data_IF_819029825490
#
_entry.id   IF_819029825490
#
_cell.length_a   1.000
_cell.length_b   1.000
_cell.length_c   1.000
_cell.angle_alpha   90.00
_cell.angle_beta   90.00
_cell.angle_gamma   90.00
#
_symmetry.space_group_name_H-M   'P 1'
#
loop_
_entity.id
_entity.type
_entity.pdbx_description
1 polymer ?
#
# COMPACT_ATOMS: atom_id res chain seq x y z
N UNK A 1 -16.52 -25.38 -0.68
CA UNK A 1 -16.63 -24.71 -2.12
C UNK A 1 -17.01 -23.34 -1.78
N UNK A 2 -16.28 -22.29 -1.97
CA UNK A 2 -16.71 -20.81 -1.45
C UNK A 2 -15.77 -19.83 -1.10
N UNK A 3 -14.30 -19.88 -2.35
CA UNK A 3 -13.73 -19.21 -2.37
C UNK A 3 -13.03 -18.77 -3.58
N UNK A 4 -13.47 -19.37 -4.50
CA UNK A 4 -13.30 -18.45 -5.72
C UNK A 4 -13.64 -17.03 -5.75
N UNK A 5 -14.80 -16.95 -5.55
CA UNK A 5 -15.36 -15.26 -5.69
C UNK A 5 -14.74 -14.46 -5.52
N UNK A 6 -14.18 -14.33 -4.94
CA UNK A 6 -13.24 -12.72 -3.92
C UNK A 6 -12.52 -12.54 -5.51
N UNK A 7 -11.65 -13.59 -5.50
CA UNK A 7 -10.25 -12.73 -7.13
C UNK A 7 -11.04 -12.73 -8.20
N UNK A 8 -12.00 -13.60 -8.84
CA UNK A 8 -12.59 -13.60 -9.84
C UNK A 8 -13.65 -12.06 -9.71
N UNK A 9 -14.24 -11.78 -8.90
CA UNK A 9 -14.81 -10.45 -9.16
C UNK A 9 -13.93 -8.98 -8.61
N UNK A 10 -12.56 -9.45 -8.02
CA UNK A 10 -11.71 -8.59 -8.15
C UNK A 10 -10.96 -8.00 -9.56
N UNK A 11 -10.43 -9.22 -10.06
CA UNK A 11 -9.98 -9.17 -11.40
C UNK A 11 -11.50 -8.69 -12.15
N UNK A 12 -12.44 -9.01 -12.32
CA UNK A 12 -13.92 -8.42 -12.49
C UNK A 12 -14.19 -7.12 -12.59
N UNK A 13 -13.88 -6.95 -11.36
CA UNK A 13 -13.87 -5.46 -11.19
C UNK A 13 -12.94 -4.44 -11.80
N UNK A 14 -11.72 -4.63 -11.42
CA UNK A 14 -10.95 -4.26 -12.49
C UNK A 14 -11.21 -3.89 -14.25
N UNK A 15 -11.02 -5.54 -14.54
CA UNK A 15 -11.58 -5.52 -16.24
C UNK A 15 -12.71 -4.77 -16.73
N UNK A 16 -14.05 -5.06 -15.70
CA UNK A 16 -15.22 -3.84 -15.80
C UNK A 16 -15.09 -2.45 -16.12
N UNK A 17 -14.48 -1.71 -15.66
CA UNK A 17 -13.93 0.22 -15.88
C UNK A 17 -13.78 -0.22 -17.47
N UNK A 18 -13.47 -1.67 -18.24
CA UNK A 18 -12.70 -1.22 -19.57
C UNK A 18 -14.15 -0.94 -20.41
N UNK A 19 -15.21 -0.76 -20.46
CA UNK A 19 -16.87 -0.98 -21.36
C UNK A 19 -17.15 0.85 -20.88
N UNK A 20 -17.07 1.37 -22.23
CA UNK A 20 -16.94 2.42 -22.32
C UNK A 20 -18.84 2.89 -22.45
N UNK A 21 -19.44 2.01 -22.42
CA UNK A 21 -20.69 2.66 -22.56
C UNK A 21 -22.18 2.93 -21.86
N UNK A 22 -21.66 3.09 -20.70
CA UNK A 22 -22.08 3.38 -19.26
C UNK A 22 -22.18 4.91 -18.25
N UNK A 23 -21.97 5.91 -19.28
CA UNK A 23 -21.62 7.67 -18.60
C UNK A 23 -23.29 8.38 -19.07
N UNK A 24 -24.18 7.85 -18.62
CA UNK A 24 -25.11 8.62 -18.05
C UNK A 24 -26.32 8.72 -16.70
N UNK A 25 -25.76 9.77 -16.12
CA UNK A 25 -26.48 9.82 -14.78
C UNK A 25 -26.99 9.08 -14.12
N UNK A 26 -26.77 8.92 -13.40
CA UNK A 26 -27.48 9.11 -12.05
C UNK A 26 -26.97 8.55 -10.34
N UNK A 27 -26.49 10.20 -10.01
CA UNK A 27 -26.17 9.35 -8.25
C UNK A 27 -26.77 8.69 -7.82
N UNK A 28 -26.30 7.02 -7.29
CA UNK A 28 -26.56 6.20 -6.37
C UNK A 28 -26.19 5.97 -5.11
N UNK A 29 -26.37 6.44 -4.11
CA UNK A 29 -26.02 6.21 -3.12
C UNK A 29 -25.52 3.97 -2.68
N UNK A 30 -24.26 4.13 -2.87
CA UNK A 30 -24.03 2.74 -2.23
C UNK A 30 -23.87 2.31 -0.83
N UNK A 31 -24.93 1.91 -0.40
CA UNK A 31 -24.74 1.14 0.92
C UNK A 31 -24.00 -0.19 1.08
N UNK A 32 -22.51 0.22 2.53
CA UNK A 32 -21.71 -0.57 2.42
C UNK A 32 -22.14 -1.92 2.99
N UNK A 33 -22.93 -3.09 2.49
CA UNK A 33 -23.41 -4.28 2.31
C UNK A 33 -22.89 -5.28 1.44
N UNK A 34 -21.50 -4.84 0.76
CA UNK A 34 -20.96 -6.03 -0.06
C UNK A 34 -19.60 -5.97 -0.16
N UNK A 35 -19.04 -6.67 1.29
CA UNK A 35 -18.09 -7.81 1.84
C UNK A 35 -17.93 -9.16 2.26
N UNK A 36 -17.77 -9.62 1.56
CA UNK A 36 -17.36 -10.80 1.83
C UNK A 36 -16.64 -11.42 3.48
N UNK A 37 -17.70 -11.85 4.22
CA UNK A 37 -16.79 -12.05 5.39
C UNK A 37 -15.73 -12.76 5.54
N UNK A 38 -14.94 -12.90 5.46
CA UNK A 38 -12.94 -13.80 5.47
C UNK A 38 -12.85 -14.18 7.04
N UNK A 39 -13.75 -15.12 7.32
CA UNK A 39 -13.20 -15.57 8.73
C UNK A 39 -13.02 -17.07 8.70
N UNK A 40 -11.87 -17.96 8.15
CA UNK A 40 -11.48 -19.17 8.51
C UNK A 40 -10.23 -19.12 7.95
N UNK A 41 -8.71 -19.01 7.96
CA UNK A 41 -7.97 -19.27 8.01
C UNK A 41 -7.01 -19.79 8.45
N UNK A 42 -7.17 -20.22 9.70
CA UNK A 42 -6.00 -20.04 10.73
C UNK A 42 -5.79 -21.08 11.39
N UNK A 43 -6.24 -22.81 10.42
CA UNK A 43 -5.42 -24.10 11.12
C UNK A 43 -5.26 -24.46 10.01
N UNK A 44 -4.15 -24.94 9.23
CA UNK A 44 -4.08 -26.27 8.81
C UNK A 44 -2.59 -26.19 8.73
N UNK A 45 -2.10 -27.67 9.51
CA UNK A 45 -0.69 -28.04 9.36
C UNK A 45 -0.61 -28.52 8.20
N UNK A 46 0.72 -28.03 7.54
CA UNK A 46 1.54 -28.36 6.38
C UNK A 46 2.71 -29.84 6.93
N UNK A 47 2.44 -30.91 6.15
CA UNK A 47 3.57 -31.81 6.08
C UNK A 47 4.94 -30.99 5.96
N UNK A 48 5.87 -32.03 6.48
CA UNK A 48 7.30 -31.21 6.49
C UNK A 48 7.64 -32.70 5.11
N UNK A 49 8.06 -31.67 4.18
CA UNK A 49 9.29 -32.42 3.04
C UNK A 49 10.53 -32.13 3.43
N UNK A 50 11.02 -33.18 3.23
CA UNK A 50 12.53 -33.30 3.90
C UNK A 50 12.95 -33.26 1.83
N UNK A 51 14.27 -32.52 1.71
CA UNK A 51 15.25 -32.76 0.97
C UNK A 51 15.16 -32.01 -0.15
N UNK A 52 15.99 -30.72 0.29
CA UNK A 52 17.52 -30.89 -0.75
C UNK A 52 18.47 -29.89 -0.28
N UNK A 53 19.88 -30.03 0.44
CA UNK A 53 20.61 -29.46 0.82
C UNK A 53 21.01 -28.25 -0.08
N UNK A 54 21.24 -27.42 -0.05
CA UNK A 54 22.19 -26.41 -0.80
C UNK A 54 22.39 -25.47 0.29
N UNK A 55 23.86 -25.65 1.23
CA UNK A 55 24.60 -24.93 2.22
C UNK A 55 24.88 -23.57 2.14
N UNK A 56 23.40 -22.47 2.81
CA UNK A 56 23.10 -21.44 2.73
C UNK A 56 22.64 -21.23 4.23
N UNK A 57 23.89 -21.08 5.29
CA UNK A 57 23.37 -20.79 6.85
C UNK A 57 22.31 -19.83 6.99
N UNK A 58 21.27 -19.66 6.73
CA UNK A 58 20.15 -18.41 6.71
C UNK A 58 19.80 -18.73 8.03
N UNK A 59 19.68 -18.27 9.33
CA UNK A 59 19.20 -18.88 10.43
C UNK A 59 17.76 -17.92 10.69
N UNK A 60 17.15 -19.04 10.91
CA UNK A 60 15.56 -18.40 10.80
C UNK A 60 15.37 -17.94 11.99
N UNK A 61 14.51 -17.11 12.51
CA UNK A 61 13.98 -15.82 12.97
C UNK A 61 12.51 -16.45 13.71
N UNK A 62 12.40 -16.92 14.65
CA UNK A 62 11.13 -17.14 15.33
C UNK A 62 10.42 -16.29 15.46
N UNK A 63 8.80 -16.17 15.26
CA UNK A 63 8.26 -14.48 16.27
C UNK A 63 8.68 -14.53 17.68
N UNK A 64 8.65 -15.51 18.26
CA UNK A 64 8.77 -15.34 19.50
C UNK A 64 10.17 -14.91 19.99
N UNK A 65 11.48 -14.84 19.30
CA UNK A 65 12.22 -14.15 19.17
C UNK A 65 12.30 -12.67 19.20
N UNK A 66 12.04 -12.30 18.04
CA UNK A 66 11.23 -11.09 17.92
C UNK A 66 10.51 -9.77 18.93
N UNK A 67 10.11 -11.16 19.78
CA UNK A 67 9.78 -10.27 21.23
C UNK A 67 10.18 -9.68 22.14
N UNK A 68 11.55 -10.17 22.48
CA UNK A 68 12.37 -10.35 23.01
C UNK A 68 13.08 -9.00 23.14
N UNK A 69 12.97 -8.22 22.11
CA UNK A 69 14.41 -7.31 22.17
C UNK A 69 13.47 -5.97 22.19
N UNK A 70 12.29 -5.75 22.87
CA UNK A 70 11.20 -4.48 22.50
C UNK A 70 11.42 -4.29 23.99
N UNK A 71 11.94 -3.29 24.55
CA UNK A 71 12.35 -2.47 25.41
C UNK A 71 10.64 -2.03 26.20
N UNK A 72 10.26 -2.28 27.48
CA UNK A 72 8.90 -1.99 27.98
C UNK A 72 8.81 -0.81 28.44
N UNK A 73 8.20 0.03 27.61
CA UNK A 73 7.14 1.39 27.36
C UNK A 73 5.66 1.00 27.14
N UNK A 74 4.98 0.68 28.47
CA UNK A 74 3.57 1.03 28.43
C UNK A 74 2.93 2.76 28.42
N UNK A 75 3.27 2.58 27.08
CA UNK A 75 2.27 4.07 26.37
C UNK A 75 0.56 4.14 26.43
N UNK A 76 0.43 2.68 26.55
CA UNK A 76 -1.20 2.20 26.75
C UNK A 76 -1.82 2.84 27.54
N UNK A 77 -2.66 3.21 27.74
CA UNK A 77 -3.44 3.84 28.46
C UNK A 77 -4.81 3.32 29.14
N UNK A 78 -4.45 2.78 30.67
CA UNK A 78 -5.25 1.78 31.05
C UNK A 78 -7.18 2.49 31.60
N UNK A 79 -7.32 3.33 30.18
CA UNK A 79 -8.93 4.10 30.56
C UNK A 79 -9.89 3.58 29.68
N UNK A 80 -11.17 4.00 29.65
CA UNK A 80 -12.01 4.09 28.62
C UNK A 80 -11.53 5.51 27.71
N UNK A 81 -11.35 5.02 26.56
CA UNK A 81 -11.17 6.15 25.25
C UNK A 81 -12.27 6.64 24.80
N UNK A 82 -13.95 6.71 25.26
CA UNK A 82 -14.84 7.20 25.53
C UNK A 82 -14.71 9.07 26.31
N UNK A 83 -13.72 8.48 27.70
CA UNK A 83 -13.70 10.12 28.28
C UNK A 83 -13.24 11.12 27.71
N UNK A 84 -12.22 10.72 26.65
CA UNK A 84 -11.78 11.66 25.70
C UNK A 84 -12.59 11.92 24.43
N UNK A 85 -12.66 10.97 23.59
CA UNK A 85 -13.12 10.65 22.19
C UNK A 85 -14.94 10.45 22.43
N UNK A 86 -15.40 11.20 21.85
CA UNK A 86 -16.76 11.14 20.97
C UNK A 86 -16.73 10.03 20.33
N UNK A 87 -17.07 8.58 20.03
CA UNK A 87 -16.59 7.59 18.78
C UNK A 87 -18.25 7.73 17.94
N UNK A 88 -18.15 7.96 16.77
CA UNK A 88 -19.60 8.18 15.89
C UNK A 88 -19.54 6.73 16.03
N UNK A 89 -21.16 6.05 15.41
CA UNK A 89 -21.34 4.99 14.72
C UNK A 89 -20.83 4.81 12.97
N UNK A 90 -20.41 5.56 13.02
CA UNK A 90 -19.77 5.88 11.49
C UNK A 90 -18.48 4.97 11.52
N UNK A 91 -18.49 3.61 10.59
CA UNK A 91 -17.23 2.96 10.52
C UNK A 91 -16.71 3.30 8.99
N UNK A 92 -15.36 4.15 9.37
CA UNK A 92 -14.56 4.34 8.20
C UNK A 92 -14.16 3.40 7.86
N UNK A 93 -13.57 1.71 8.19
CA UNK A 93 -13.12 0.32 7.60
C UNK A 93 -13.73 -0.42 8.23
N UNK A 94 -13.35 -1.82 7.98
CA UNK A 94 -13.91 -3.18 8.56
C UNK A 94 -12.61 -3.75 8.16
N UNK A 95 -11.72 -4.52 9.21
CA UNK A 95 -10.61 -5.11 8.91
C UNK A 95 -11.45 -6.54 10.10
N UNK A 96 -10.42 -7.96 9.29
CA UNK A 96 -10.59 -8.98 9.97
C UNK A 96 -10.27 -9.00 11.39
N UNK A 97 -10.41 -8.20 12.00
CA UNK A 97 -9.80 -8.29 13.72
C UNK A 97 -10.57 -7.47 13.90
N UNK A 98 -10.97 -5.86 13.48
CA UNK A 98 -10.48 -4.63 14.09
C UNK A 98 -11.74 -3.93 13.26
N UNK A 99 -12.57 -2.66 14.47
CA UNK A 99 -12.82 -1.61 13.17
C UNK A 99 -12.63 -0.36 13.39
N UNK A 100 -12.60 0.34 12.36
CA UNK A 100 -12.29 1.50 12.14
C UNK A 100 -13.24 2.97 12.55
N UNK A 101 -13.53 3.60 13.21
CA UNK A 101 -14.17 4.47 13.50
C UNK A 101 -14.04 5.72 13.67
N UNK A 102 -15.30 6.58 12.91
CA UNK A 102 -14.84 8.47 13.06
C UNK A 102 -15.29 8.68 14.53
N UNK A 103 -14.31 9.73 15.13
CA UNK A 103 -13.96 10.07 16.42
C UNK A 103 -13.86 11.21 16.35
N UNK A 104 -14.38 12.17 17.71
CA UNK A 104 -14.26 13.95 17.62
C UNK A 104 -13.38 14.02 19.19
N UNK A 105 -12.79 14.69 19.20
CA UNK A 105 -12.45 15.22 20.76
C UNK A 105 -13.39 16.61 21.26
N UNK A 106 -13.14 16.84 22.57
CA UNK A 106 -13.95 17.54 22.97
C UNK A 106 -14.08 18.94 22.17
N UNK A 107 -12.86 19.69 21.05
CA UNK A 107 -12.49 20.95 20.58
C UNK A 107 -13.37 20.68 19.01
N UNK A 108 -14.00 19.56 18.60
CA UNK A 108 -14.39 19.07 17.44
C UNK A 108 -13.50 18.41 16.51
N UNK A 109 -12.29 18.28 16.82
CA UNK A 109 -11.19 17.85 16.14
C UNK A 109 -11.53 16.19 16.05
N UNK A 110 -11.58 16.16 14.32
CA UNK A 110 -11.68 14.72 14.17
C UNK A 110 -10.90 13.91 14.22
N UNK A 111 -10.47 12.95 14.08
CA UNK A 111 -9.70 11.36 14.24
C UNK A 111 -10.44 9.92 13.86
N UNK A 112 -9.38 9.44 13.34
CA UNK A 112 -10.30 7.57 13.01
C UNK A 112 -9.19 7.21 14.55
N UNK A 113 -10.35 5.88 14.78
CA UNK A 113 -10.17 4.77 16.61
C UNK A 113 -10.04 4.09 15.99
N UNK A 114 -8.87 3.33 15.94
CA UNK A 114 -8.92 1.75 15.21
C UNK A 114 -8.91 0.78 16.98
N UNK A 115 -10.38 0.20 16.64
CA UNK A 115 -10.94 -0.67 18.08
C UNK A 115 -10.19 -2.10 17.30
N UNK A 116 -9.58 -2.80 18.24
CA UNK A 116 -9.18 -4.05 18.32
C UNK A 116 -10.06 -4.89 19.26
N UNK A 117 -10.76 -5.68 19.07
CA UNK A 117 -10.92 -6.55 19.52
C UNK A 117 -9.95 -7.40 20.62
N UNK A 118 -10.29 -7.37 22.42
CA UNK A 118 -8.81 -8.74 22.81
C UNK A 118 -9.46 -9.44 22.51
N UNK A 119 -8.21 -10.58 22.64
CA UNK A 119 -8.16 -11.79 22.39
C UNK A 119 -7.98 -12.61 23.69
N UNK A 120 -8.41 -13.83 24.18
CA UNK A 120 -8.59 -14.32 25.30
C UNK A 120 -7.00 -14.52 26.10
N UNK A 121 -5.80 -14.35 24.65
CA UNK A 121 -4.65 -14.72 24.76
C UNK A 121 -4.17 -13.39 25.30
N UNK A 122 -3.88 -13.21 26.54
CA UNK A 122 -3.03 -11.78 27.33
C UNK A 122 -1.43 -11.79 26.05
N UNK A 123 -0.65 -12.73 25.71
CA UNK A 123 0.44 -12.39 24.93
C UNK A 123 0.49 -11.81 23.21
N UNK A 124 -0.68 -12.09 22.85
CA UNK A 124 -1.16 -11.69 21.42
C UNK A 124 -1.56 -9.99 21.99
N UNK A 125 -2.36 -9.98 23.11
CA UNK A 125 -3.10 -8.26 23.20
C UNK A 125 -1.57 -7.96 23.28
N UNK A 126 -0.65 -8.08 24.53
CA UNK A 126 0.98 -7.18 24.25
C UNK A 126 1.66 -7.07 23.30
N UNK A 127 1.92 -8.19 22.42
CA UNK A 127 2.11 -7.75 20.85
C UNK A 127 1.38 -6.42 20.37
N UNK A 128 -0.02 -6.43 19.96
CA UNK A 128 -0.65 -5.75 19.32
C UNK A 128 -0.22 -4.06 20.00
N UNK A 129 -0.17 -3.94 21.27
CA UNK A 129 0.04 -2.91 21.95
C UNK A 129 1.47 -2.56 21.51
N UNK A 130 2.85 -3.35 21.45
CA UNK A 130 3.60 -2.82 21.09
C UNK A 130 4.11 -2.62 19.61
N UNK A 131 3.01 -3.35 19.10
CA UNK A 131 3.15 -2.81 17.11
C UNK A 131 2.79 -1.41 17.19
N UNK A 132 1.47 -0.99 17.77
CA UNK A 132 0.98 0.12 18.06
C UNK A 132 2.14 1.10 19.12
N UNK A 133 2.54 0.82 19.82
CA UNK A 133 4.03 1.53 20.35
C UNK A 133 4.99 2.42 19.41
N UNK A 134 5.46 1.14 18.50
CA UNK A 134 6.01 1.79 17.51
C UNK A 134 5.18 2.62 16.80
N UNK A 135 4.47 2.94 16.45
CA UNK A 135 3.95 3.18 15.27
C UNK A 135 4.05 4.93 15.79
N UNK A 136 3.35 5.10 16.90
CA UNK A 136 3.56 6.38 18.38
C UNK A 136 5.08 7.08 18.20
N UNK A 137 6.12 6.11 17.30
CA UNK A 137 7.51 7.39 17.58
C UNK A 137 7.63 7.32 16.41
N UNK A 138 6.78 6.92 14.85
CA UNK A 138 7.14 7.44 13.73
C UNK A 138 6.27 8.50 13.12
N UNK A 139 7.33 9.05 12.62
CA UNK A 139 6.94 11.01 12.05
C UNK A 139 7.83 10.79 10.78
N UNK A 140 6.72 10.83 9.97
CA UNK A 140 6.93 10.71 8.42
C UNK A 140 5.42 11.37 7.64
N UNK A 141 5.70 12.44 6.77
CA UNK A 141 4.61 12.93 6.12
C UNK A 141 3.72 12.13 5.39
N UNK A 142 3.81 10.73 4.73
CA UNK A 142 4.10 9.91 3.79
C UNK A 142 3.30 8.73 5.06
N UNK A 143 3.25 8.57 6.80
CA UNK A 143 2.76 7.56 7.43
C UNK A 143 1.63 8.72 8.50
N UNK A 144 0.56 7.66 8.71
CA UNK A 144 -0.60 7.92 9.64
C UNK A 144 0.00 8.26 10.85
N UNK A 145 0.10 9.21 11.30
CA UNK A 145 0.14 10.21 12.68
C UNK A 145 -0.90 9.23 13.75
N UNK A 146 -0.01 8.29 14.53
CA UNK A 146 -0.67 7.58 15.92
C UNK A 146 -0.56 8.68 16.76
N UNK A 147 -1.64 9.02 17.90
CA UNK A 147 -1.82 10.19 18.87
C UNK A 147 -1.91 9.49 20.20
N UNK A 148 -2.45 8.49 20.24
CA UNK A 148 -2.48 7.38 22.07
C UNK A 148 -3.39 6.26 21.55
N UNK A 149 -3.10 5.00 22.44
CA UNK A 149 -3.34 4.04 22.78
C UNK A 149 -4.36 4.05 24.11
N UNK A 150 -5.43 3.27 24.03
CA UNK A 150 -6.11 2.71 24.86
C UNK A 150 -6.67 1.27 24.99
N UNK A 151 -6.39 0.60 26.46
CA UNK A 151 -6.75 -0.21 26.64
C UNK A 151 -7.35 -0.75 27.58
N UNK A 152 -8.60 -1.09 27.14
CA UNK A 152 -9.89 -1.35 28.22
C UNK A 152 -10.31 -2.43 28.65
N UNK A 153 -11.29 -3.59 29.29
CA UNK A 153 -11.42 -4.50 29.08
C UNK A 153 -11.65 -5.11 28.29
N UNK A 154 -12.18 -4.93 26.86
CA UNK A 154 -12.68 -5.57 25.63
C UNK A 154 -12.07 -5.19 24.30
N UNK A 155 -11.30 -3.73 24.95
CA UNK A 155 -10.53 -3.72 23.11
C UNK A 155 -9.05 -2.66 23.53
N UNK A 156 -8.11 -2.64 22.78
CA UNK A 156 -7.18 -1.76 22.67
C UNK A 156 -7.66 -0.60 21.25
N UNK A 157 -7.23 0.40 21.62
CA UNK A 157 -8.31 1.52 20.46
C UNK A 157 -6.92 2.39 20.27
N UNK A 158 -6.67 2.44 19.34
CA UNK A 158 -5.79 3.39 18.85
C UNK A 158 -6.37 4.59 17.98
N UNK A 159 -5.67 5.77 18.64
CA UNK A 159 -6.19 6.84 17.78
C UNK A 159 -5.26 7.64 17.31
N UNK A 160 -5.83 7.77 15.74
CA UNK A 160 -4.92 8.09 14.62
C UNK A 160 -5.83 9.30 14.12
N UNK A 161 -4.64 10.05 13.08
CA UNK A 161 -4.94 10.70 11.78
C UNK A 161 -6.41 10.27 11.15
N UNK A 162 -7.15 11.12 10.62
CA UNK A 162 -7.91 10.82 10.20
C UNK A 162 -7.96 10.92 8.57
N UNK A 163 -7.93 9.89 7.60
CA UNK A 163 -7.73 9.76 5.76
C UNK A 163 -9.42 10.15 5.90
N UNK A 164 -9.60 10.17 4.56
CA UNK A 164 -11.23 10.52 3.20
C UNK A 164 -11.21 9.27 2.82
N UNK A 165 -10.31 8.69 2.39
CA UNK A 165 -10.59 7.37 1.39
C UNK A 165 -9.53 6.94 1.16
N UNK A 166 -9.28 5.41 0.71
CA UNK A 166 -7.70 5.05 0.42
C UNK A 166 -7.44 4.78 -1.06
N UNK A 167 -6.12 4.38 -1.50
CA UNK A 167 -5.98 4.72 -3.07
C UNK A 167 -6.23 3.38 -3.90
N UNK A 168 -7.12 2.41 -3.14
CA UNK A 168 -7.84 1.44 -4.30
C UNK A 168 -8.74 2.00 -4.71
N UNK A 169 -10.12 2.44 -3.71
CA UNK A 169 -10.70 3.13 -3.93
C UNK A 169 -10.89 4.48 -5.08
N UNK A 170 -9.78 4.75 -4.56
CA UNK A 170 -9.44 6.42 -5.21
C UNK A 170 -9.13 5.68 -6.68
N UNK A 171 -8.51 4.63 -7.22
CA UNK A 171 -8.27 4.42 -8.05
C UNK A 171 -8.93 3.89 -9.12
N UNK A 172 -10.10 2.89 -8.38
CA UNK A 172 -11.65 2.37 -9.28
C UNK A 172 -12.18 3.40 -8.92
N UNK A 173 -12.63 4.42 -8.53
CA UNK A 173 -13.22 5.64 -9.56
C UNK A 173 -12.42 6.70 -10.39
N UNK A 174 -11.31 6.48 -10.41
CA UNK A 174 -10.85 6.95 -11.44
C UNK A 174 -11.56 6.59 -12.98
N UNK A 175 -11.97 7.59 -13.61
CA UNK A 175 -12.49 7.74 -15.23
C UNK A 175 -11.77 6.63 -16.17
N UNK A 176 -10.84 6.53 -16.02
CA UNK A 176 -10.05 6.05 -17.08
C UNK A 176 -10.04 4.38 -16.64
N UNK A 177 -9.70 4.34 -15.30
CA UNK A 177 -9.96 2.55 -14.59
C UNK A 177 -7.90 2.81 -13.88
N UNK A 178 -7.17 4.02 -14.34
CA UNK A 178 -6.03 4.24 -14.16
C UNK A 178 -5.49 5.19 -14.35
N UNK A 179 -4.42 6.14 -13.67
CA UNK A 179 -3.57 7.11 -13.54
C UNK A 179 -2.72 7.89 -14.60
N UNK A 180 -3.45 8.87 -15.09
CA UNK A 180 -1.98 9.68 -15.87
C UNK A 180 -0.59 9.56 -15.32
N UNK A 181 0.93 9.41 -16.03
CA UNK A 181 1.75 9.21 -15.36
C UNK A 181 1.99 10.22 -14.68
N UNK A 182 1.65 11.75 -14.99
CA UNK A 182 1.87 13.00 -13.53
C UNK A 182 1.37 12.42 -12.00
N UNK A 183 -0.01 11.91 -12.02
CA UNK A 183 -0.66 11.42 -10.91
C UNK A 183 0.20 10.00 -10.15
N UNK A 184 0.38 9.03 -11.10
CA UNK A 184 0.81 7.74 -10.32
C UNK A 184 2.60 8.34 -10.21
N UNK A 185 3.08 9.35 -10.90
CA UNK A 185 4.39 9.74 -10.09
C UNK A 185 4.15 10.51 -8.76
N UNK A 186 3.37 11.07 -8.94
CA UNK A 186 3.16 11.69 -7.53
C UNK A 186 2.98 10.84 -6.15
N UNK A 187 2.09 9.80 -6.61
CA UNK A 187 1.66 8.51 -5.30
C UNK A 187 3.21 8.03 -5.20
N UNK A 188 3.65 7.27 -6.45
CA UNK A 188 4.74 6.69 -6.03
C UNK A 188 5.64 7.41 -5.69
N UNK A 189 5.85 8.60 -5.44
CA UNK A 189 6.96 9.16 -4.96
C UNK A 189 6.53 8.94 -3.80
N UNK A 190 5.16 9.38 -3.27
CA UNK A 190 4.82 9.40 -1.65
C UNK A 190 4.63 7.72 -0.94
N UNK A 191 4.83 6.65 -1.68
CA UNK A 191 4.93 5.25 -1.12
C UNK A 191 6.19 5.04 -1.38
N UNK A 192 7.39 5.27 -2.08
CA UNK A 192 8.34 4.74 -1.73
C UNK A 192 9.17 5.83 -0.73
N UNK A 193 8.59 6.73 -0.83
CA UNK A 193 8.98 8.07 0.40
C UNK A 193 8.64 7.27 1.95
N UNK A 194 7.52 6.62 2.27
CA UNK A 194 6.83 6.15 3.02
C UNK A 194 7.73 4.40 3.58
N UNK A 195 7.98 3.89 2.34
CA UNK A 195 8.83 2.43 2.42
C UNK A 195 10.29 2.52 3.00
N UNK A 196 11.12 3.92 2.26
CA UNK A 196 12.56 4.59 2.51
C UNK A 196 12.42 4.43 3.68
N UNK A 197 11.69 5.75 4.34
CA UNK A 197 12.00 5.35 5.89
C UNK A 197 11.76 4.53 6.56
N UNK A 198 10.29 3.70 6.61
CA UNK A 198 10.30 2.58 7.51
C UNK A 198 11.82 1.46 7.14
N UNK A 199 12.70 1.59 5.98
CA UNK A 199 13.62 0.73 5.78
C UNK A 199 14.84 1.28 7.20
N UNK A 200 14.89 2.72 6.38
CA UNK A 200 16.10 3.40 7.14
C UNK A 200 15.97 3.24 8.73
N UNK A 201 14.49 3.18 9.34
CA UNK A 201 14.47 3.14 11.09
C UNK A 201 14.31 1.14 11.41
N UNK A 202 14.93 0.34 10.36
CA UNK A 202 15.09 -1.27 10.30
C UNK A 202 13.71 -1.58 10.20
N UNK A 203 12.58 -1.14 9.89
CA UNK A 203 11.44 -1.84 9.62
C UNK A 203 10.57 -2.00 8.17
N UNK A 204 9.83 -3.24 8.41
CA UNK A 204 9.25 -3.94 7.44
C UNK A 204 7.97 -3.85 7.22
N UNK A 205 7.19 -3.30 6.30
CA UNK A 205 5.86 -2.98 6.57
C UNK A 205 4.91 -4.54 6.46
N UNK A 206 5.62 -5.17 5.40
CA UNK A 206 5.09 -6.61 5.04
C UNK A 206 3.77 -6.90 4.40
N UNK A 207 2.95 -5.88 4.55
CA UNK A 207 1.87 -5.50 3.83
C UNK A 207 1.08 -4.15 2.77
N UNK A 208 2.06 -3.94 2.43
CA UNK A 208 1.97 -2.84 1.29
C UNK A 208 0.76 -2.95 -0.15
N UNK A 209 -0.14 -2.53 0.19
CA UNK A 209 -1.10 -2.65 -1.22
C UNK A 209 -1.86 -0.79 -1.10
N UNK A 210 -2.81 -0.71 -2.02
CA UNK A 210 -3.72 0.50 -2.07
C UNK A 210 -4.20 1.05 -1.10
N UNK A 211 -4.86 -0.47 -0.21
CA UNK A 211 -6.15 -0.11 0.72
C UNK A 211 -5.26 0.18 1.96
N UNK A 212 -3.80 0.33 2.11
CA UNK A 212 -3.28 0.74 3.00
C UNK A 212 -2.66 1.93 2.93
N UNK A 213 -3.14 2.85 2.04
CA UNK A 213 -3.05 4.41 1.41
C UNK A 213 -3.65 4.99 1.89
N UNK A 214 -3.95 5.60 2.74
CA UNK A 214 -5.40 6.28 3.26
C UNK A 214 -4.69 7.63 2.69
N UNK A 215 -5.83 8.52 1.57
CA UNK A 215 -6.00 9.94 1.05
C UNK A 215 -6.43 11.07 2.16
N UNK A 216 -5.12 12.34 2.07
CA UNK A 216 -5.88 13.25 3.01
C UNK A 216 -5.92 14.08 2.15
N UNK A 217 -7.02 14.76 1.51
CA UNK A 217 -6.82 15.76 0.68
C UNK A 217 -7.24 17.23 1.14
N UNK A 218 -6.26 18.15 1.20
CA UNK A 218 -5.69 19.41 1.78
C UNK A 218 -5.93 20.57 0.43
N UNK A 219 -7.03 21.46 0.63
CA UNK A 219 -6.58 22.14 -0.59
C UNK A 219 -6.25 22.12 -1.82
N UNK A 220 -6.78 20.82 -2.73
CA UNK A 220 -6.45 20.47 -3.50
C UNK A 220 -5.52 19.32 -3.80
N UNK A 221 -4.40 19.32 -2.87
CA UNK A 221 -3.23 18.35 -2.43
C UNK A 221 -4.13 17.01 -1.64
N UNK A 222 -3.79 15.86 -2.48
CA UNK A 222 -3.82 14.61 -2.16
C UNK A 222 -2.36 14.40 -1.54
N UNK A 223 -2.90 13.87 -0.03
CA UNK A 223 -1.83 13.61 -0.07
C UNK A 223 -1.73 11.80 0.92
N UNK A 224 -0.77 10.67 0.97
CA UNK A 224 -1.17 9.83 1.18
C UNK A 224 -0.28 9.52 2.50
N UNK A 225 -1.14 8.83 3.12
CA UNK A 225 -0.58 8.31 4.61
C UNK A 225 -0.80 6.39 4.50
N UNK A 226 0.44 6.15 4.85
CA UNK A 226 0.48 4.14 4.91
C UNK A 226 -0.13 4.31 6.15
N UNK A 227 -1.03 3.16 6.66
CA UNK A 227 -1.35 2.98 7.88
C UNK A 227 -2.04 1.37 7.88
N UNK A 228 -1.81 0.80 9.19
CA UNK A 228 -2.15 -0.57 9.52
C UNK A 228 -0.52 -0.98 9.63
N UNK A 229 -0.38 -1.31 10.64
CA UNK A 229 0.93 -1.75 11.27
C UNK A 229 0.91 -3.07 11.81
N UNK A 230 -0.33 -3.80 11.82
CA UNK A 230 -0.46 -5.12 12.14
C UNK A 230 0.63 -6.27 11.92
N UNK A 231 0.75 -6.05 10.54
CA UNK A 231 2.22 -7.18 10.00
C UNK A 231 3.03 -6.72 9.66
N UNK A 232 4.47 -5.62 10.82
CA UNK A 232 5.17 -4.44 10.63
C UNK A 232 6.17 -5.65 11.31
N UNK A 233 7.43 -5.89 10.84
CA UNK A 233 8.12 -6.48 11.36
C UNK A 233 9.79 -5.77 11.21
N UNK A 234 11.12 -6.42 12.06
CA UNK A 234 12.22 -5.84 12.46
C UNK A 234 13.16 -6.54 10.85
N UNK A 235 13.67 -5.30 10.12
CA UNK A 235 14.75 -6.10 9.28
C UNK A 235 15.80 -6.97 9.74
N UNK A 236 15.65 -8.10 9.23
CA UNK A 236 16.67 -9.06 9.81
C UNK A 236 18.47 -8.62 9.78
N UNK A 237 19.30 -8.76 10.55
CA UNK A 237 20.43 -8.48 10.58
C UNK A 237 21.12 -9.42 9.24
N UNK A 238 22.40 -8.35 8.69
CA UNK A 238 23.08 -9.12 7.52
C UNK A 238 23.14 -10.96 7.90
N UNK A 239 22.83 -11.36 6.58
CA UNK A 239 22.47 -12.79 6.15
C UNK A 239 21.71 -13.88 7.26
N UNK A 240 20.98 -13.05 7.59
CA UNK A 240 19.27 -12.98 8.92
C UNK A 240 18.05 -13.11 7.20
N UNK A 241 17.26 -13.98 7.65
CA UNK A 241 16.08 -13.87 6.61
C UNK A 241 14.57 -14.03 7.47
N UNK A 242 13.97 -13.63 7.26
CA UNK A 242 12.41 -13.37 7.79
C UNK A 242 11.70 -14.67 7.26
N UNK A 243 10.68 -15.72 7.84
CA UNK A 243 10.20 -16.29 7.60
C UNK A 243 8.63 -16.09 8.08
N UNK A 244 7.78 -17.28 7.64
CA UNK A 244 6.24 -17.36 7.49
C UNK A 244 5.32 -16.24 6.67
N UNK A 245 4.36 -16.35 6.31
CA UNK A 245 3.36 -15.78 5.48
C UNK A 245 2.76 -14.68 6.15
N UNK A 246 2.84 -13.71 5.80
CA UNK A 246 2.16 -12.28 5.84
C UNK A 246 1.68 -11.41 4.57
N UNK A 247 1.07 -10.88 4.91
CA UNK A 247 0.62 -9.55 3.83
C UNK A 247 -1.20 -10.20 3.42
N UNK A 248 -0.93 -9.56 1.87
CA UNK A 248 -2.02 -9.49 1.21
C UNK A 248 -1.50 -10.45 -0.05
N UNK A 249 -2.04 -11.65 -0.52
CA UNK A 249 -1.39 -12.64 -1.54
C UNK A 249 -1.22 -11.65 -2.82
N UNK A 250 -2.39 -10.59 -3.03
CA UNK A 250 -1.79 -10.12 -4.33
C UNK A 250 -0.50 -9.00 -4.65
N UNK A 251 -0.27 -9.09 -3.59
CA UNK A 251 0.76 -7.77 -3.66
C UNK A 251 2.21 -8.85 -2.51
N UNK A 252 1.88 -10.22 -2.62
CA UNK A 252 3.29 -10.90 -2.20
C UNK A 252 4.20 -10.99 -3.27
N UNK A 253 5.40 -11.00 -2.72
CA UNK A 253 6.81 -11.64 -3.66
C UNK A 253 6.95 -12.97 -3.52
N UNK A 254 7.56 -13.62 -4.55
CA UNK A 254 8.08 -14.93 -5.05
C UNK A 254 8.83 -15.52 -3.83
N UNK A 255 9.47 -15.14 -3.03
CA UNK A 255 10.38 -15.04 -1.86
C UNK A 255 9.43 -15.73 -0.95
N UNK A 256 8.18 -14.62 -0.31
CA UNK A 256 7.88 -15.05 0.76
C UNK A 256 6.35 -15.80 0.23
N UNK A 257 5.81 -16.36 -0.94
CA UNK A 257 4.75 -17.15 -1.12
C UNK A 257 5.82 -18.83 -1.16
N UNK A 258 7.02 -18.85 -1.81
CA UNK A 258 7.96 -19.82 -1.81
C UNK A 258 8.05 -20.26 -0.16
N UNK A 259 8.19 -19.36 0.93
CA UNK A 259 8.70 -19.07 2.11
C UNK A 259 10.15 -20.09 2.49
N UNK A 260 11.01 -18.91 1.06
CA UNK A 260 12.58 -19.22 0.91
C UNK A 260 13.36 -18.58 1.86
N UNK A 261 12.66 -17.58 2.46
CA UNK A 261 13.24 -16.57 3.36
C UNK A 261 13.16 -15.19 2.46
N UNK A 262 12.74 -13.85 3.45
CA UNK A 262 13.00 -12.78 3.06
C UNK A 262 13.45 -11.42 3.68
N UNK A 263 13.71 -10.53 3.22
CA UNK A 263 13.85 -9.47 3.73
C UNK A 263 13.03 -8.02 3.27
N UNK A 264 13.14 -6.55 3.61
CA UNK A 264 12.75 -5.19 3.13
C UNK A 264 12.43 -5.66 1.74
N UNK A 265 13.12 -6.41 0.71
CA UNK A 265 12.95 -6.17 -0.42
C UNK A 265 11.10 -6.89 -1.01
N UNK A 266 10.56 -7.29 -0.17
CA UNK A 266 9.02 -7.56 -0.23
C UNK A 266 8.41 -6.42 -0.24
N UNK A 267 8.74 -5.71 0.38
CA UNK A 267 8.01 -4.03 0.22
C UNK A 267 8.30 -3.08 -1.25
N UNK A 268 9.24 -3.06 -1.66
CA UNK A 268 9.53 -2.71 -2.82
C UNK A 268 8.71 -3.37 -4.27
N UNK A 269 8.63 -4.84 -3.97
CA UNK A 269 7.61 -5.94 -4.63
C UNK A 269 6.66 -5.44 -4.99
N UNK A 270 5.91 -5.26 -3.95
CA UNK A 270 4.25 -4.11 -3.36
C UNK A 270 4.38 -3.45 -4.51
N UNK A 271 5.21 -2.17 -4.02
CA UNK A 271 5.16 -0.74 -4.91
C UNK A 271 5.14 -1.03 -6.08
N UNK A 272 5.99 -2.29 -6.50
CA UNK A 272 6.25 -2.45 -8.07
C UNK A 272 4.76 -2.66 -8.49
N UNK A 273 4.19 -3.83 -7.95
CA UNK A 273 2.80 -3.93 -8.07
C UNK A 273 1.84 -3.12 -8.34
N UNK A 274 1.14 -2.17 -7.28
CA UNK A 274 0.69 -1.03 -6.98
C UNK A 274 1.02 -0.40 -8.30
N UNK A 275 2.22 0.11 -8.44
CA UNK A 275 2.86 0.84 -9.88
C UNK A 275 2.14 0.22 -10.83
N UNK A 276 2.60 -1.00 -11.09
CA UNK A 276 1.59 -1.36 -12.68
C UNK A 276 0.50 -1.39 -12.31
N UNK A 277 -0.70 -1.71 -11.56
CA UNK A 277 -1.68 -1.23 -11.14
C UNK A 277 -2.52 -0.02 -11.63
N UNK A 278 -1.43 1.28 -10.90
CA UNK A 278 -1.74 2.49 -11.26
C UNK A 278 -1.76 3.54 -12.56
N UNK A 279 -0.67 2.29 -13.18
CA UNK A 279 -0.31 2.98 -14.79
C UNK A 279 -0.98 2.13 -15.82
N UNK A 280 -1.49 1.15 -15.33
CA UNK A 280 -2.44 -0.07 -16.55
C UNK A 280 -4.01 -0.37 -15.94
N UNK A 281 -4.34 0.06 -15.04
CA UNK A 281 -5.71 -0.38 -14.24
C UNK A 281 -5.56 -1.91 -13.97
N UNK A 282 -4.69 -3.03 -14.45
CA UNK A 282 -4.81 -4.06 -14.52
C UNK A 282 -4.07 -4.69 -13.54
N UNK A 283 -4.03 -6.03 -13.17
CA UNK A 283 -3.20 -7.13 -12.45
C UNK A 283 -2.15 -7.67 -13.26
N UNK A 284 -0.86 -7.32 -12.79
CA UNK A 284 0.36 -8.45 -13.86
C UNK A 284 0.34 -9.43 -13.87
N UNK A 285 -0.05 -10.34 -12.67
CA UNK A 285 -0.16 -11.72 -12.39
C UNK A 285 -1.93 -12.10 -12.27
N UNK A 286 -2.76 -11.22 -12.71
CA UNK A 286 -3.98 -11.80 -12.79
C UNK A 286 -4.41 -13.31 -13.36
N UNK A 287 -5.23 -13.81 -12.90
CA UNK A 287 -5.65 -15.47 -13.13
C UNK A 287 -6.64 -15.75 -12.41
N UNK A 288 -7.41 -16.84 -12.60
CA UNK A 288 -8.95 -17.68 -12.25
C UNK A 288 -8.50 -18.21 -11.12
N UNK A 289 -7.38 -18.37 -10.79
CA UNK A 289 -7.42 -19.53 -9.57
C UNK A 289 -6.33 -19.13 -9.23
N UNK A 290 -5.89 -19.66 -7.65
CA UNK A 290 -5.08 -19.53 -6.42
C UNK A 290 -4.12 -19.78 -7.18
N UNK A 291 -4.12 -21.06 -7.27
CA UNK A 291 -2.68 -21.71 -7.76
C UNK A 291 -1.71 -21.26 -9.10
N UNK A 292 -3.11 -20.73 -10.18
CA UNK A 292 -2.09 -20.30 -11.34
C UNK A 292 -1.91 -19.02 -10.96
N UNK A 293 -2.73 -18.26 -10.02
CA UNK A 293 -2.05 -16.99 -9.68
C UNK A 293 -0.38 -16.72 -8.73
N UNK A 294 -0.07 -17.84 -8.36
CA UNK A 294 0.79 -18.10 -7.46
C UNK A 294 2.05 -18.72 -8.41
N UNK A 295 1.67 -19.39 -9.46
CA UNK A 295 2.49 -20.04 -10.65
C UNK A 295 2.89 -18.55 -11.77
N UNK A 296 2.06 -17.50 -11.75
CA UNK A 296 2.18 -16.30 -12.32
C UNK A 296 3.08 -15.93 -12.04
N UNK A 297 2.92 -15.28 -10.42
CA UNK A 297 4.14 -14.19 -9.41
C UNK A 297 5.34 -14.93 -10.40
N UNK A 298 5.56 -16.27 -10.48
CA UNK A 298 6.55 -17.22 -10.78
C UNK A 298 7.06 -17.08 -11.76
N UNK A 299 6.47 -17.38 -12.84
CA UNK A 299 7.18 -17.68 -14.20
C UNK A 299 6.45 -16.49 -15.08
N UNK A 300 5.10 -16.15 -14.99
CA UNK A 300 4.11 -15.52 -16.03
C UNK A 300 5.14 -14.55 -16.34
N UNK A 301 5.62 -14.31 -17.97
CA UNK A 301 5.88 -13.18 -18.12
C UNK A 301 5.24 -12.08 -18.20
N UNK A 302 5.51 -10.65 -17.16
CA UNK A 302 4.58 -9.38 -17.12
C UNK A 302 4.64 -8.65 -18.75
N UNK A 303 3.74 -8.26 -18.54
CA UNK A 303 3.55 -7.23 -19.95
C UNK A 303 3.95 -5.92 -20.16
N UNK A 304 4.86 -5.60 -19.80
CA UNK A 304 5.38 -4.34 -19.53
C UNK A 304 4.99 -3.36 -20.49
N UNK A 305 4.98 -3.73 -21.54
CA UNK A 305 4.40 -2.92 -22.59
C UNK A 305 3.02 -2.17 -22.81
N UNK A 306 2.36 -2.97 -21.64
CA UNK A 306 0.97 -2.10 -20.98
C UNK A 306 1.62 -0.69 -20.48
N UNK A 307 2.53 -0.28 -19.94
CA UNK A 307 3.32 1.10 -19.40
C UNK A 307 3.70 1.89 -20.02
N UNK A 308 3.30 2.79 -21.28
CA UNK A 308 3.77 3.82 -21.87
C UNK A 308 4.53 4.26 -22.26
N UNK A 309 5.04 4.85 -20.98
CA UNK A 309 5.90 5.61 -20.37
C UNK A 309 7.46 4.48 -20.61
N UNK A 310 8.78 5.08 -21.46
CA UNK A 310 9.48 3.89 -21.55
C UNK A 310 10.01 3.77 -19.81
N UNK A 311 10.72 4.70 -19.16
CA UNK A 311 11.42 5.58 -18.19
C UNK A 311 10.71 4.70 -16.76
N UNK A 312 9.38 4.73 -16.84
CA UNK A 312 8.28 4.25 -15.82
C UNK A 312 8.37 2.78 -16.20
N UNK A 313 8.30 2.30 -16.97
CA UNK A 313 8.53 0.54 -17.86
C UNK A 313 9.65 0.17 -16.85
N UNK A 314 10.61 1.05 -17.17
CA UNK A 314 12.15 0.04 -16.91
C UNK A 314 12.17 0.33 -15.37
N UNK A 315 11.72 1.58 -14.76
CA UNK A 315 11.74 1.31 -13.01
C UNK A 315 10.53 0.25 -12.65
N UNK A 316 9.62 -0.08 -12.94
CA UNK A 316 8.63 -1.37 -13.11
C UNK A 316 9.66 -2.33 -12.74
N UNK A 317 10.23 -2.84 -14.12
CA UNK A 317 10.81 -3.75 -14.10
C UNK A 317 11.82 -4.10 -13.22
N UNK A 318 12.38 -3.03 -12.85
CA UNK A 318 13.36 -3.05 -11.37
C UNK A 318 13.10 -3.87 -10.14
N UNK A 319 11.87 -2.80 -9.82
CA UNK A 319 10.70 -3.42 -9.02
C UNK A 319 10.14 -4.29 -8.68
N UNK A 320 9.54 -5.24 -9.77
CA UNK A 320 9.24 -6.32 -10.38
C UNK A 320 10.65 -7.22 -10.63
N UNK A 321 11.05 -7.52 -10.34
CA UNK A 321 12.78 -8.34 -10.45
C UNK A 321 12.29 -9.51 -9.43
N UNK A 322 12.17 -10.78 -9.76
CA UNK A 322 11.82 -11.86 -9.14
C UNK A 322 13.14 -12.57 -8.16
N UNK A 323 14.24 -12.26 -8.58
CA UNK A 323 15.33 -11.83 -8.20
C UNK A 323 15.45 -11.42 -6.87
N UNK A 324 15.22 -11.10 -5.95
CA UNK A 324 15.34 -10.17 -4.63
C UNK A 324 16.63 -9.59 -4.53
N UNK A 325 17.53 -10.48 -4.66
CA UNK A 325 19.37 -9.65 -4.53
C UNK A 325 19.15 -8.84 -5.76
N UNK A 326 18.35 -9.10 -6.72
CA UNK A 326 18.60 -7.80 -7.73
C UNK A 326 17.69 -6.33 -7.82
N UNK A 327 16.70 -6.66 -7.37
CA UNK A 327 15.22 -5.85 -6.66
C UNK A 327 16.22 -4.36 -6.76
N UNK A 328 15.65 -3.42 -7.38
CA UNK A 328 15.98 -1.75 -6.71
C UNK A 328 15.61 -1.56 -5.32
N UNK A 329 16.21 -1.07 -4.30
CA UNK A 329 15.47 -0.29 -2.60
C UNK A 329 14.93 0.91 -3.45
N UNK A 330 13.94 0.75 -2.16
CA UNK A 330 13.07 1.95 -2.20
C UNK A 330 13.67 3.45 -2.56
N UNK A 331 15.01 3.65 -1.45
CA UNK A 331 15.64 4.98 -2.31
C UNK A 331 16.49 5.18 -3.16
N UNK A 332 16.23 4.71 -4.14
CA UNK A 332 17.27 3.93 -5.41
C UNK A 332 15.96 4.46 -6.54
N UNK A 333 14.60 3.68 -6.18
CA UNK A 333 13.86 3.32 -7.16
C UNK A 333 13.23 5.27 -6.78
N UNK A 334 12.84 6.06 -5.31
CA UNK A 334 12.62 7.08 -5.27
C UNK A 334 12.93 8.01 -6.07
N UNK A 335 14.69 8.28 -6.16
CA UNK A 335 15.59 8.60 -6.31
C UNK A 335 15.70 8.67 -7.70
N UNK A 336 15.09 7.49 -8.80
CA UNK A 336 15.11 7.60 -9.61
C UNK A 336 13.61 8.20 -10.41
N UNK A 337 12.37 8.19 -9.72
CA UNK A 337 11.28 8.74 -10.09
C UNK A 337 11.42 9.96 -9.59
N UNK A 338 11.80 10.50 -8.95
CA UNK A 338 12.62 11.99 -8.68
C UNK A 338 12.62 12.64 -10.47
N UNK A 339 13.96 12.35 -10.61
CA UNK A 339 14.50 12.31 -11.87
C UNK A 339 13.86 12.70 -13.06
N UNK A 340 12.66 11.28 -13.59
CA UNK A 340 11.92 11.00 -14.63
C UNK A 340 10.72 12.04 -14.53
N UNK A 341 10.46 12.54 -13.17
CA UNK A 341 9.40 13.49 -12.22
C UNK A 341 10.10 14.86 -13.19
N UNK A 342 11.03 15.40 -12.76
CA UNK A 342 11.88 16.69 -13.00
C UNK A 342 12.20 16.79 -14.85
N UNK A 343 12.84 15.59 -15.53
CA UNK A 343 12.90 15.76 -16.77
C UNK A 343 11.29 15.90 -17.31
N UNK A 344 10.49 15.20 -17.01
CA UNK A 344 8.77 15.42 -17.75
C UNK A 344 8.11 17.07 -17.31
N UNK A 345 8.53 17.18 -16.18
CA UNK A 345 8.85 18.72 -15.88
C UNK A 345 9.61 19.57 -17.13
N UNK A 346 10.59 19.98 -17.12
CA UNK A 346 11.30 20.55 -17.82
C UNK A 346 10.81 19.89 -19.17
N UNK A 347 10.37 19.12 -19.65
CA UNK A 347 9.97 19.10 -21.32
C UNK A 347 9.07 19.09 -21.76
N UNK A 348 7.81 19.25 -20.70
CA UNK A 348 6.56 20.12 -20.53
C UNK A 348 6.65 21.80 -20.57
N UNK A 349 7.44 22.20 -20.15
CA UNK A 349 8.33 23.50 -19.98
C UNK A 349 9.20 23.91 -21.62
N UNK A 350 9.74 23.37 -21.81
CA UNK A 350 10.24 23.68 -23.21
C UNK A 350 8.88 23.86 -24.42
N UNK A 351 8.37 22.54 -24.51
CA UNK A 351 7.17 22.42 -25.49
C UNK A 351 6.64 23.71 -25.16
N UNK A 352 5.90 24.10 -23.99
CA UNK A 352 5.48 25.13 -24.14
C UNK A 352 6.30 26.83 -24.59
N UNK A 353 7.16 27.15 -24.60
CA UNK A 353 8.11 27.64 -24.59
C UNK A 353 8.11 27.80 -26.30
N UNK A 354 8.04 26.64 -27.13
CA UNK A 354 8.28 26.39 -28.11
C UNK A 354 7.01 26.63 -29.34
N UNK A 355 5.62 26.34 -28.57
CA UNK A 355 4.59 26.69 -29.05
C UNK A 355 4.25 28.45 -29.18
N UNK A 356 4.71 29.24 -28.12
CA UNK A 356 4.55 30.28 -27.85
C UNK A 356 5.04 31.14 -29.03
N UNK A 357 6.73 30.61 -28.99
CA UNK A 357 7.30 31.55 -30.28
C UNK A 357 7.07 30.76 -31.86
N UNK A 358 6.32 29.63 -31.70
CA UNK A 358 5.97 29.46 -33.04
C UNK A 358 4.32 29.81 -33.39
N UNK A 359 3.58 30.75 -32.20
CA UNK A 359 2.35 31.02 -32.55
C UNK A 359 2.81 32.69 -32.71
N UNK A 360 3.92 33.10 -31.95
CA UNK A 360 4.42 34.66 -32.45
C UNK A 360 4.86 35.05 -33.74
N UNK A 361 6.02 34.06 -34.19
CA UNK A 361 6.63 33.86 -35.63
C UNK A 361 5.13 34.19 -36.54
N UNK A 362 3.86 33.05 -36.01
CA UNK A 362 2.88 33.05 -37.17
C UNK A 362 2.07 34.76 -37.12
N UNK A 363 2.04 34.75 -35.65
CA UNK A 363 1.46 35.96 -35.98
C UNK A 363 2.55 37.57 -36.71
N UNK A 364 3.50 37.24 -36.91
CA UNK A 364 4.34 38.35 -37.21
C UNK A 364 4.42 38.23 -38.51
N UNK A 365 3.92 36.78 -39.16
CA UNK A 365 3.99 36.50 -41.12
C UNK A 365 2.87 36.65 -41.25
N UNK A 366 1.49 37.23 -40.72
CA UNK A 366 0.35 37.24 -41.39
C UNK A 366 0.19 39.10 -41.03
N UNK A 367 1.02 39.63 -39.95
CA UNK A 367 0.83 41.39 -40.14
C UNK A 367 2.03 41.87 -41.46
N UNK A 368 2.74 41.24 -41.65
CA UNK A 368 3.47 41.66 -42.54
C UNK A 368 2.82 41.58 -44.23
N UNK A 369 1.84 40.93 -44.35
CA UNK A 369 0.86 40.31 -45.72
C UNK A 369 0.14 41.26 -45.89
N UNK A 370 -0.42 42.73 -44.93
CA UNK A 370 -1.30 43.45 -44.80
C UNK A 370 -0.93 44.82 -45.51
N UNK A 371 0.12 44.85 -45.59
CA UNK A 371 0.77 46.24 -46.38
C UNK A 371 1.24 46.13 -47.97
N UNK A 372 0.94 44.93 -48.75
CA UNK A 372 1.32 45.26 -50.19
C UNK A 372 0.16 45.07 -50.48
#
# INVERSE_FOLDING_TARGET
MGNCDSITNRSKKISRIVSLDDISGKTTNYSSSFLPKVSSYFERDYPNSSNSKKNYSVRRINQHEESQYILPIELAKREDVTKKYKISKHVLGDGATSLVYLAENSSKQKFAIKRIFKEKNTISNKVMIKEAEICLKLNHKNIIKYYEIYEDCKYINIVMEQGQTDLFEFLIRSPLGYFPDEIAIDFLIQILSAIDFLHSVNLIHCDIKPENFVLKIDKGKAELKLVDFGNVRRKPKSKERLFNYCGTKEYMAPETLENSGFDEKVDEWAAGVIMFNMLTGTDPFSSDTDSEYKDNIKFKEIKFEYIKNEKLRNLNKKLLNRYMAKRISAKEALEELINIKNEMVYNNSLDKYKNVNKFEMTMNKSSVKNYS
#
